data_IF_532626648072
#
_entry.id   IF_532626648072
#
_cell.length_a   1.000
_cell.length_b   1.000
_cell.length_c   1.000
_cell.angle_alpha   90.00
_cell.angle_beta   90.00
_cell.angle_gamma   90.00
#
_symmetry.space_group_name_H-M   'P 1'
#
loop_
_entity.id
_entity.type
_entity.pdbx_description
1 polymer ?
#
# COMPACT_ATOMS: atom_id res chain seq x y z
N UNK A 1 3.09 11.17 -29.15
CA UNK A 1 2.73 10.33 -28.02
C UNK A 1 1.00 10.11 -27.95
N UNK A 2 0.87 9.41 -27.66
CA UNK A 2 -0.68 8.32 -27.26
C UNK A 2 -1.08 9.27 -26.21
N UNK A 3 -2.70 9.38 -26.32
CA UNK A 3 -3.62 9.61 -25.42
C UNK A 3 -3.18 9.53 -23.47
N UNK A 4 -2.65 10.22 -22.74
CA UNK A 4 -2.63 9.91 -21.46
C UNK A 4 -3.83 9.19 -20.86
N UNK A 5 -4.75 9.50 -21.08
CA UNK A 5 -6.55 9.04 -20.60
C UNK A 5 -6.38 7.59 -20.87
N UNK A 6 -5.69 6.53 -21.91
CA UNK A 6 -5.71 5.11 -22.89
C UNK A 6 -4.77 4.65 -21.87
N UNK A 7 -3.80 5.53 -21.31
CA UNK A 7 -2.90 5.05 -20.29
C UNK A 7 -3.03 3.18 -19.20
N UNK A 8 -2.63 2.31 -19.36
CA UNK A 8 -2.70 1.15 -18.75
C UNK A 8 -2.82 1.95 -17.14
N UNK A 9 -1.44 2.37 -16.53
CA UNK A 9 -1.37 2.83 -15.26
C UNK A 9 -2.47 3.75 -14.86
N UNK A 10 -2.85 4.54 -15.95
CA UNK A 10 -3.95 5.36 -15.50
C UNK A 10 -5.21 4.88 -15.01
N UNK A 11 -5.53 3.86 -16.44
CA UNK A 11 -6.59 2.62 -16.37
C UNK A 11 -6.81 2.33 -15.00
N UNK A 12 -5.72 1.76 -14.97
CA UNK A 12 -5.67 0.57 -13.22
C UNK A 12 -5.86 1.51 -12.49
N UNK A 13 -4.96 2.84 -11.95
CA UNK A 13 -5.45 3.62 -11.10
C UNK A 13 -6.94 4.04 -10.45
N UNK A 14 -7.75 4.41 -11.78
CA UNK A 14 -8.70 4.63 -11.25
C UNK A 14 -9.25 3.41 -11.27
N UNK A 15 -9.68 1.81 -11.67
CA UNK A 15 -9.95 1.22 -11.41
C UNK A 15 -9.76 0.66 -9.80
N UNK A 16 -8.47 0.35 -9.45
CA UNK A 16 -8.31 0.27 -8.17
C UNK A 16 -8.81 1.37 -7.18
N UNK A 17 -8.79 2.54 -7.46
CA UNK A 17 -9.39 3.90 -6.14
C UNK A 17 -11.17 3.23 -5.91
N UNK A 18 -11.27 3.62 -6.99
CA UNK A 18 -12.59 3.16 -7.18
C UNK A 18 -13.20 2.12 -6.52
N UNK A 19 -12.38 0.97 -6.60
CA UNK A 19 -12.72 -0.71 -5.68
C UNK A 19 -12.68 -0.33 -4.48
N UNK A 20 -11.67 0.13 -3.91
CA UNK A 20 -11.09 0.67 -2.31
C UNK A 20 -12.48 1.77 -2.24
N UNK A 21 -12.87 2.64 -3.15
CA UNK A 21 -14.03 3.06 -2.52
C UNK A 21 -15.20 2.31 -2.19
N UNK A 22 -15.76 1.56 -3.31
CA UNK A 22 -17.17 0.97 -3.10
C UNK A 22 -16.89 0.00 -1.95
N UNK A 23 -15.79 -0.27 -1.70
CA UNK A 23 -15.72 -1.53 -0.48
C UNK A 23 -15.60 -0.43 0.87
N UNK A 24 -15.95 0.81 0.96
CA UNK A 24 -15.83 1.42 2.28
C UNK A 24 -14.26 1.60 2.92
N UNK A 25 -13.32 1.76 2.35
CA UNK A 25 -11.53 1.61 2.75
C UNK A 25 -11.06 2.92 2.43
N UNK A 26 -12.13 3.83 1.80
CA UNK A 26 -11.34 5.48 1.59
C UNK A 26 -12.66 6.52 1.59
N UNK A 27 -12.75 6.32 3.24
CA UNK A 27 -13.56 7.63 3.31
C UNK A 27 -13.20 9.14 3.14
N UNK A 28 -13.80 9.95 2.65
CA UNK A 28 -13.38 11.21 2.37
C UNK A 28 -11.90 11.53 1.32
N UNK A 29 -11.06 11.86 1.84
CA UNK A 29 -9.66 12.25 1.28
C UNK A 29 -8.95 10.91 1.76
N UNK A 30 -9.07 10.16 3.02
CA UNK A 30 -8.47 8.93 3.60
C UNK A 30 -7.96 7.86 2.22
N UNK A 31 -6.77 7.29 2.49
CA UNK A 31 -5.69 6.56 1.73
C UNK A 31 -5.47 7.36 0.65
N UNK A 32 -4.23 6.68 0.16
CA UNK A 32 -3.53 7.16 -0.71
C UNK A 32 -2.69 6.00 -1.68
N UNK A 33 -2.45 6.04 -2.80
CA UNK A 33 -1.72 4.99 -3.73
C UNK A 33 -0.78 5.93 -4.26
N UNK A 34 0.39 5.30 -4.43
CA UNK A 34 2.08 5.47 -5.27
C UNK A 34 2.24 4.04 -5.98
N UNK A 35 2.72 4.45 -7.21
CA UNK A 35 2.58 2.99 -8.61
C UNK A 35 3.57 3.83 -9.28
N UNK A 36 5.28 3.01 -8.94
CA UNK A 36 6.26 2.96 -9.99
C UNK A 36 6.37 2.75 -11.16
N UNK A 37 6.34 4.01 -12.29
CA UNK A 37 6.26 3.49 -13.79
C UNK A 37 7.35 3.32 -14.21
N UNK A 38 7.10 2.48 -15.10
CA UNK A 38 8.67 2.07 -16.25
C UNK A 38 8.45 3.22 -17.25
N UNK A 39 9.51 3.96 -17.20
CA UNK A 39 9.65 4.81 -18.27
C UNK A 39 9.63 4.70 -19.51
N UNK A 40 10.55 3.66 -19.88
CA UNK A 40 9.64 3.41 -21.69
C UNK A 40 8.26 3.46 -21.80
N UNK A 41 7.43 2.83 -20.47
CA UNK A 41 6.12 2.73 -21.04
C UNK A 41 5.77 4.09 -20.86
N UNK A 42 6.05 4.82 -19.69
CA UNK A 42 5.55 6.18 -20.02
C UNK A 42 5.75 7.45 -20.84
N UNK A 43 7.35 7.48 -21.62
CA UNK A 43 7.61 7.78 -23.09
C UNK A 43 6.71 7.69 -24.39
N UNK A 44 5.39 7.09 -24.24
CA UNK A 44 4.38 6.21 -25.11
C UNK A 44 3.92 7.85 -25.44
N UNK A 45 2.98 8.38 -23.99
CA UNK A 45 2.17 9.36 -23.28
C UNK A 45 2.69 10.69 -23.14
N UNK A 46 3.76 10.60 -22.79
CA UNK A 46 4.26 12.14 -21.84
C UNK A 46 5.86 11.94 -22.31
N UNK A 47 6.04 13.31 -22.30
CA UNK A 47 7.56 13.88 -22.45
C UNK A 47 8.09 13.76 -21.18
N UNK A 48 8.76 12.73 -20.63
CA UNK A 48 9.72 12.88 -19.37
C UNK A 48 10.50 13.61 -18.88
N UNK A 49 11.34 14.85 -19.73
CA UNK A 49 12.30 15.52 -19.63
C UNK A 49 11.22 16.76 -19.41
N UNK A 50 10.10 16.55 -19.81
CA UNK A 50 9.29 18.04 -19.50
C UNK A 50 9.03 18.54 -17.93
N UNK A 51 8.70 19.67 -17.21
CA UNK A 51 8.12 19.56 -15.57
C UNK A 51 7.32 21.11 -16.22
N UNK A 52 6.22 20.64 -15.79
CA UNK A 52 5.08 21.64 -15.15
C UNK A 52 5.75 22.38 -14.14
N UNK A 53 5.88 22.31 -13.06
CA UNK A 53 6.42 22.54 -12.02
C UNK A 53 7.17 21.81 -11.47
N UNK A 54 7.95 22.22 -9.71
CA UNK A 54 8.62 21.38 -8.89
C UNK A 54 7.80 21.79 -7.70
N UNK A 55 7.67 20.29 -6.85
CA UNK A 55 6.98 20.05 -5.93
C UNK A 55 7.88 19.17 -4.66
N UNK A 56 7.94 20.66 -3.70
CA UNK A 56 9.39 20.04 -2.69
C UNK A 56 8.34 18.17 -1.95
N UNK A 57 9.63 17.50 -1.77
CA UNK A 57 8.83 16.22 -1.49
C UNK A 57 8.74 16.39 0.27
N UNK A 58 9.67 16.96 0.79
CA UNK A 58 9.55 17.34 2.53
C UNK A 58 10.82 16.18 3.39
N UNK A 59 12.08 15.56 2.48
CA UNK A 59 12.68 14.59 2.76
C UNK A 59 14.02 15.00 1.82
N UNK A 60 14.74 13.96 1.84
CA UNK A 60 15.88 12.99 0.83
C UNK A 60 15.35 11.89 0.23
N UNK A 61 15.13 11.73 -0.94
CA UNK A 61 14.81 10.91 -1.85
C UNK A 61 15.79 10.35 -2.89
N UNK A 62 17.06 10.88 -2.79
CA UNK A 62 17.83 10.79 -3.55
C UNK A 62 17.81 9.19 -3.97
N UNK A 63 17.86 8.13 -3.38
CA UNK A 63 17.86 6.69 -3.91
C UNK A 63 16.63 6.20 -4.86
N UNK A 64 16.21 7.41 -5.25
CA UNK A 64 14.62 7.25 -6.21
C UNK A 64 14.81 8.52 -7.22
N UNK A 65 16.20 9.02 -7.26
CA UNK A 65 16.52 10.21 -8.41
C UNK A 65 16.14 9.29 -9.60
N UNK A 66 15.25 10.14 -10.97
CA UNK A 66 14.55 9.79 -12.04
C UNK A 66 13.62 9.18 -12.31
N UNK A 67 13.16 8.25 -11.02
CA UNK A 67 12.15 7.70 -10.77
C UNK A 67 10.63 7.90 -10.91
N UNK A 68 9.73 7.65 -11.56
CA UNK A 68 8.58 7.95 -12.11
C UNK A 68 7.79 7.53 -11.29
N UNK A 69 6.34 8.02 -10.70
CA UNK A 69 5.54 7.85 -9.95
C UNK A 69 4.31 8.31 -11.03
N UNK A 70 3.19 7.42 -10.41
CA UNK A 70 1.77 7.97 -10.67
C UNK A 70 1.21 7.97 -9.93
N UNK A 71 0.78 8.74 -8.93
CA UNK A 71 -0.04 9.07 -7.38
C UNK A 71 -0.78 9.95 -6.41
N UNK A 72 -1.44 9.50 -5.57
CA UNK A 72 -3.11 10.16 -5.69
C UNK A 72 -3.10 11.53 -5.14
N UNK A 73 -3.65 12.49 -5.49
CA UNK A 73 -3.66 13.77 -4.99
C UNK A 73 -4.09 13.90 -3.75
N UNK A 74 -3.61 15.18 -2.87
CA UNK A 74 -3.86 15.68 -1.05
C UNK A 74 -4.88 15.94 -1.47
N UNK A 75 -6.02 15.59 -0.30
CA UNK A 75 -7.51 16.21 -0.26
C UNK A 75 -8.32 15.90 -1.17
N UNK A 76 -7.39 14.80 -2.30
CA UNK A 76 -8.67 14.30 -3.44
C UNK A 76 -9.33 13.00 -2.70
N UNK A 77 -10.69 12.88 -3.28
CA UNK A 77 -11.58 11.74 -3.31
C UNK A 77 -11.24 10.41 -3.78
N UNK A 78 -10.84 9.03 -3.51
CA UNK A 78 -11.21 7.82 -4.25
C UNK A 78 -12.10 7.98 -5.23
N UNK A 79 -13.52 8.71 -4.97
CA UNK A 79 -14.90 8.47 -5.68
C UNK A 79 -14.61 9.26 -6.98
N UNK A 80 -13.81 10.63 -7.08
CA UNK A 80 -13.90 11.11 -8.19
C UNK A 80 -12.60 11.06 -9.32
N UNK A 81 -11.46 9.98 -9.28
CA UNK A 81 -10.79 9.59 -9.71
C UNK A 81 -11.13 8.89 -11.18
N UNK A 82 -12.26 8.37 -11.03
CA UNK A 82 -12.74 7.75 -12.25
C UNK A 82 -13.66 8.80 -13.12
N UNK A 83 -14.10 9.85 -12.76
CA UNK A 83 -14.74 10.94 -13.13
C UNK A 83 -13.89 12.29 -13.48
N UNK A 84 -12.45 12.44 -12.89
CA UNK A 84 -11.52 13.11 -13.34
C UNK A 84 -10.35 12.83 -12.96
N UNK A 85 -9.46 12.10 -13.73
CA UNK A 85 -8.58 11.70 -13.06
C UNK A 85 -7.46 12.52 -13.00
N UNK A 86 -7.19 13.93 -14.27
CA UNK A 86 -6.04 14.24 -14.39
C UNK A 86 -6.16 15.91 -13.00
N UNK A 87 -7.76 16.06 -12.40
CA UNK A 87 -7.39 16.29 -11.06
C UNK A 87 -7.10 15.75 -10.14
N UNK A 88 -7.51 14.47 -10.17
CA UNK A 88 -7.16 13.39 -8.22
C UNK A 88 -5.97 12.52 -8.76
N UNK A 89 -5.32 12.50 -9.61
CA UNK A 89 -3.91 11.79 -9.88
C UNK A 89 -2.71 13.04 -10.67
N UNK A 90 -1.04 12.44 -10.29
CA UNK A 90 -0.03 13.12 -10.69
C UNK A 90 0.84 12.28 -10.96
N UNK A 91 1.35 12.90 -12.07
CA UNK A 91 2.88 11.81 -12.53
C UNK A 91 3.41 12.74 -12.06
N UNK A 92 4.93 12.56 -11.76
CA UNK A 92 5.73 12.55 -10.92
C UNK A 92 7.10 11.92 -11.13
N UNK A 93 8.60 12.80 -11.85
CA UNK A 93 9.21 12.13 -11.85
C UNK A 93 10.62 12.53 -11.09
N UNK A 94 10.97 11.90 -10.03
CA UNK A 94 11.87 12.46 -8.60
C UNK A 94 13.48 12.99 -9.66
N UNK A 95 13.15 14.54 -9.14
CA UNK A 95 14.21 15.76 -9.53
C UNK A 95 15.69 15.20 -9.16
N UNK A 96 16.75 15.76 -9.90
CA UNK A 96 18.09 15.18 -9.67
C UNK A 96 18.68 15.65 -8.33
N UNK A 97 17.81 16.99 -7.81
CA UNK A 97 18.43 17.42 -6.56
C UNK A 97 17.75 16.18 -5.43
N UNK A 98 17.14 15.26 -5.70
CA UNK A 98 16.70 14.18 -4.68
C UNK A 98 15.83 14.61 -3.58
N UNK A 99 15.35 16.00 -3.75
CA UNK A 99 14.61 17.08 -2.66
C UNK A 99 13.21 17.52 -2.96
N UNK A 100 12.78 17.50 -4.66
CA UNK A 100 12.02 18.07 -5.38
C UNK A 100 11.80 16.49 -6.33
N UNK A 101 10.05 16.92 -6.68
CA UNK A 101 9.59 16.21 -7.82
C UNK A 101 9.00 17.23 -8.74
N UNK A 102 9.33 16.76 -10.38
CA UNK A 102 9.21 17.75 -11.08
C UNK A 102 7.65 16.75 -11.59
N UNK A 103 6.47 17.65 -11.81
CA UNK A 103 5.31 17.28 -12.28
C UNK A 103 5.31 17.14 -13.84
N UNK A 104 5.04 16.12 -14.36
CA UNK A 104 4.86 15.80 -15.31
C UNK A 104 3.39 15.74 -16.13
N UNK A 105 2.78 15.69 -14.95
CA UNK A 105 1.18 15.10 -15.67
C UNK A 105 0.06 15.51 -14.39
N UNK A 106 -1.00 15.91 -14.52
CA UNK A 106 -2.06 16.13 -13.52
C UNK A 106 -1.75 16.95 -12.28
N UNK A 107 -2.61 16.83 -11.25
CA UNK A 107 -2.70 17.87 -10.51
C UNK A 107 -3.50 19.55 -11.19
N UNK A 108 -4.40 19.64 -12.06
CA UNK A 108 -4.92 20.63 -12.93
C UNK A 108 -4.99 21.61 -12.93
N UNK A 109 -5.76 21.62 -10.92
CA UNK A 109 -5.98 22.78 -10.70
C UNK A 109 -4.84 23.02 -9.21
N UNK A 110 -3.57 22.78 -9.97
CA UNK A 110 -2.87 23.32 -8.77
C UNK A 110 -2.09 22.78 -7.50
N UNK A 111 -3.26 21.42 -7.59
CA UNK A 111 -2.72 20.75 -6.60
C UNK A 111 -1.18 19.63 -6.41
N UNK A 112 -1.04 19.38 -5.40
CA UNK A 112 -0.16 18.52 -4.99
C UNK A 112 -0.47 16.62 -4.86
N UNK A 113 0.84 15.97 -4.77
CA UNK A 113 0.62 14.41 -4.19
C UNK A 113 0.30 14.42 -2.97
N UNK A 114 -0.13 13.14 -2.09
CA UNK A 114 -1.03 12.98 -1.07
C UNK A 114 0.32 13.91 0.14
N UNK A 115 -0.50 13.88 1.27
CA UNK A 115 0.78 14.62 2.42
C UNK A 115 1.38 13.09 2.90
N UNK A 116 1.44 12.18 2.56
CA UNK A 116 2.17 10.72 3.21
C UNK A 116 3.30 10.45 2.21
N UNK A 117 3.44 11.11 0.82
CA UNK A 117 3.69 10.62 0.12
C UNK A 117 5.52 10.50 0.57
N UNK A 118 5.95 11.25 1.33
CA UNK A 118 7.21 10.41 2.25
C UNK A 118 7.23 9.07 2.67
N UNK A 119 6.31 8.84 3.20
CA UNK A 119 5.83 7.46 3.98
C UNK A 119 5.83 6.30 2.96
N UNK A 120 5.17 6.86 1.96
CA UNK A 120 5.12 5.97 0.23
C UNK A 120 6.88 5.60 -0.52
N UNK A 121 7.62 7.08 -0.76
CA UNK A 121 8.90 7.04 -1.17
C UNK A 121 9.81 6.56 -0.26
N UNK A 122 9.79 6.23 1.41
CA UNK A 122 10.95 5.20 2.15
C UNK A 122 10.17 4.19 2.02
N UNK A 123 9.32 3.91 1.97
CA UNK A 123 8.46 2.65 1.52
C UNK A 123 9.19 1.82 0.72
N UNK A 124 9.20 2.63 -0.74
CA UNK A 124 9.23 2.61 -2.24
C UNK A 124 11.32 2.28 -1.89
N UNK A 125 12.20 2.89 -1.49
CA UNK A 125 13.20 2.42 -1.33
C UNK A 125 13.63 1.30 -0.29
N UNK A 126 12.84 0.78 0.58
CA UNK A 126 13.31 -0.21 1.26
C UNK A 126 13.05 -1.39 0.48
N UNK A 127 11.61 -1.44 0.00
CA UNK A 127 10.71 -2.31 -0.96
C UNK A 127 11.89 -2.55 -1.71
N UNK A 128 11.98 -2.00 -2.67
CA UNK A 128 13.21 -2.28 -3.93
C UNK A 128 14.39 -2.55 -3.35
N UNK A 129 14.95 -2.64 -2.43
CA UNK A 129 15.93 -3.24 -2.07
C UNK A 129 16.01 -4.66 -1.40
N UNK A 130 14.88 -5.17 -1.17
CA UNK A 130 14.87 -6.66 -0.89
C UNK A 130 13.99 -7.00 -2.12
N UNK A 131 13.04 -6.54 -3.00
CA UNK A 131 12.54 -7.59 -4.16
C UNK A 131 12.24 -5.90 -5.17
N UNK A 132 13.07 -5.90 -5.88
CA UNK A 132 13.38 -5.05 -7.36
C UNK A 132 11.58 -5.02 -8.07
N UNK A 133 10.71 -6.09 -7.89
CA UNK A 133 9.35 -6.04 -8.53
C UNK A 133 9.05 -5.21 -7.94
N UNK A 134 8.90 -4.95 -6.99
CA UNK A 134 7.98 -4.06 -5.54
C UNK A 134 7.85 -2.40 -6.54
N UNK A 135 6.46 -2.21 -6.97
CA UNK A 135 6.20 -0.71 -7.56
C UNK A 135 5.18 0.06 -6.97
N UNK A 136 4.08 -0.58 -6.38
CA UNK A 136 3.31 -0.42 -5.95
C UNK A 136 2.72 -0.25 -4.47
N UNK A 137 2.64 1.20 -3.88
CA UNK A 137 2.67 0.72 -2.67
C UNK A 137 0.80 2.00 -2.03
N UNK A 138 0.28 1.29 -1.41
CA UNK A 138 -1.20 1.39 -1.07
C UNK A 138 -1.39 1.55 0.77
N UNK A 139 -2.03 2.57 0.74
CA UNK A 139 -2.59 2.86 2.30
C UNK A 139 -4.19 3.32 1.63
N UNK A 140 -4.45 2.63 2.70
CA UNK A 140 -6.31 2.37 3.34
C UNK A 140 -6.90 2.27 4.38
N UNK A 141 -7.85 2.36 5.08
CA UNK A 141 -8.63 2.15 6.42
C UNK A 141 -9.92 0.92 5.77
N UNK A 142 -9.55 -0.26 5.79
CA UNK A 142 -10.26 -1.26 6.16
C UNK A 142 -11.06 -1.69 7.08
N UNK A 143 -12.11 -1.37 7.34
CA UNK A 143 -12.98 -1.32 8.78
C UNK A 143 -12.83 -2.43 9.25
N UNK A 144 -12.67 -3.22 9.46
CA UNK A 144 -12.40 -4.51 10.13
C UNK A 144 -11.63 -5.38 10.50
N UNK A 145 -10.25 -4.47 9.56
CA UNK A 145 -8.50 -4.29 10.33
C UNK A 145 -8.38 -3.21 10.82
N UNK A 146 -9.44 -2.33 11.05
CA UNK A 146 -8.93 -1.30 12.06
C UNK A 146 -9.97 -1.63 13.50
N UNK A 147 -11.29 -2.02 13.60
CA UNK A 147 -11.87 -3.19 14.43
C UNK A 147 -10.86 -4.06 15.19
N UNK A 148 -10.17 -4.47 14.38
CA UNK A 148 -9.36 -5.35 15.26
C UNK A 148 -8.16 -4.85 16.18
N UNK A 149 -7.64 -3.40 15.84
CA UNK A 149 -6.58 -2.75 16.26
C UNK A 149 -7.12 -2.65 18.05
N UNK A 150 -8.64 -2.48 18.01
CA UNK A 150 -9.79 -2.08 19.41
C UNK A 150 -9.69 -3.52 20.31
N UNK A 151 -9.45 -4.63 19.47
CA UNK A 151 -10.22 -5.44 20.60
C UNK A 151 -8.60 -7.08 20.61
N UNK A 152 -7.75 -6.25 19.52
CA UNK A 152 -7.05 -7.61 19.44
C UNK A 152 -5.22 -7.05 20.07
N UNK A 153 -4.36 -7.67 20.54
CA UNK A 153 -2.81 -7.23 20.87
C UNK A 153 -2.23 -6.54 19.55
N UNK A 154 -1.77 -5.40 20.00
CA UNK A 154 -1.05 -4.69 18.62
C UNK A 154 0.39 -5.58 18.70
N UNK A 155 0.90 -7.31 18.58
CA UNK A 155 1.77 -7.58 18.57
C UNK A 155 1.69 -8.36 17.16
N UNK A 156 2.92 -8.38 16.17
CA UNK A 156 3.02 -9.01 14.94
C UNK A 156 2.77 -10.57 15.07
N UNK A 157 3.28 -11.25 16.10
CA UNK A 157 3.00 -12.74 15.84
C UNK A 157 1.46 -13.02 16.37
N UNK A 158 1.18 -12.29 16.99
CA UNK A 158 -0.12 -13.03 17.84
C UNK A 158 -1.11 -12.23 16.15
N UNK A 159 -1.33 -10.99 16.32
CA UNK A 159 -1.67 -10.72 15.31
C UNK A 159 -1.95 -11.16 13.68
N UNK A 160 -0.78 -11.55 13.73
CA UNK A 160 -0.54 -12.18 12.02
C UNK A 160 -1.15 -13.71 12.72
N UNK A 161 -0.74 -14.18 13.17
CA UNK A 161 -0.93 -15.70 13.38
C UNK A 161 -2.58 -16.08 13.91
N UNK A 162 -3.35 -14.88 14.59
CA UNK A 162 -5.34 -14.67 14.32
C UNK A 162 -5.48 -15.15 12.98
N UNK A 163 -4.84 -13.72 12.67
CA UNK A 163 -5.52 -13.67 10.59
C UNK A 163 -5.09 -15.22 9.88
N UNK A 164 -4.18 -15.65 10.01
CA UNK A 164 -3.92 -16.92 9.57
C UNK A 164 -4.70 -18.07 9.80
N UNK A 165 -5.03 -18.21 11.35
CA UNK A 165 -6.05 -18.88 11.84
C UNK A 165 -7.32 -19.07 11.05
N UNK A 166 -8.15 -17.77 10.37
CA UNK A 166 -9.34 -17.46 9.93
C UNK A 166 -9.46 -17.61 8.03
N UNK A 167 -8.41 -18.06 7.84
CA UNK A 167 -8.64 -18.00 6.17
C UNK A 167 -7.60 -18.96 5.81
N UNK A 168 -7.50 -19.56 5.15
CA UNK A 168 -6.58 -20.69 4.47
C UNK A 168 -5.50 -19.71 3.24
N UNK A 169 -6.32 -19.39 2.68
CA UNK A 169 -5.50 -18.37 1.27
C UNK A 169 -4.37 -17.39 2.68
N UNK A 170 -4.26 -17.11 3.97
CA UNK A 170 -3.98 -15.83 4.64
C UNK A 170 -2.43 -16.54 4.76
N UNK A 171 -1.97 -17.56 5.12
CA UNK A 171 -0.30 -18.00 5.20
C UNK A 171 0.26 -18.28 3.83
N UNK A 172 -0.60 -18.33 2.57
CA UNK A 172 0.30 -18.39 1.25
C UNK A 172 -0.19 -17.36 0.84
N UNK A 173 -1.07 -16.09 0.89
CA UNK A 173 -0.94 -14.99 0.38
C UNK A 173 0.00 -13.76 0.89
N UNK A 174 0.03 -13.85 2.10
CA UNK A 174 0.96 -13.16 2.99
C UNK A 174 1.76 -13.82 4.49
N UNK A 175 2.47 -15.04 3.69
CA UNK A 175 3.72 -16.00 4.74
C UNK A 175 4.71 -14.69 5.21
N UNK A 176 5.28 -13.70 4.78
CA UNK A 176 5.81 -12.58 5.25
C UNK A 176 5.01 -12.59 7.07
N UNK A 177 4.12 -12.32 7.04
CA UNK A 177 2.95 -11.56 7.59
C UNK A 177 2.70 -10.40 8.17
N UNK A 178 2.52 -9.68 8.98
CA UNK A 178 1.70 -8.04 9.01
C UNK A 178 2.60 -7.58 10.34
N UNK A 179 3.26 -6.56 9.98
CA UNK A 179 4.13 -5.43 10.85
C UNK A 179 3.20 -4.88 11.11
N UNK A 180 3.26 -4.67 12.56
CA UNK A 180 2.34 -3.11 13.60
C UNK A 180 3.35 -2.30 13.98
N UNK A 181 2.93 -0.91 13.85
CA UNK A 181 3.04 0.01 14.41
C UNK A 181 2.29 0.68 15.82
N UNK A 182 2.17 1.05 16.47
CA UNK A 182 1.48 1.56 17.53
C UNK A 182 1.07 2.78 17.02
N UNK A 183 -0.16 3.62 17.44
CA UNK A 183 -0.65 4.78 17.00
C UNK A 183 0.58 5.82 17.28
N UNK A 184 0.78 6.34 15.87
CA UNK A 184 1.96 7.55 15.81
C UNK A 184 0.97 8.37 14.75
N UNK A 185 1.97 10.00 14.70
CA UNK A 185 1.17 11.03 14.35
C UNK A 185 1.10 10.75 12.80
N UNK A 186 0.01 10.84 11.84
CA UNK A 186 0.51 10.58 10.26
C UNK A 186 0.82 11.77 9.91
N UNK A 187 1.41 11.70 8.28
CA UNK A 187 1.72 12.77 7.83
C UNK A 187 3.31 13.49 8.44
N UNK A 188 3.79 12.39 9.22
CA UNK A 188 5.56 12.94 9.53
C UNK A 188 5.90 11.86 8.97
N UNK A 189 7.61 12.59 8.51
CA UNK A 189 8.68 11.75 8.54
C UNK A 189 9.15 10.32 9.45
N UNK A 190 8.66 10.47 10.29
CA UNK A 190 8.98 9.46 11.98
C UNK A 190 8.25 8.39 11.41
N UNK A 191 6.55 8.30 10.92
CA UNK A 191 5.92 7.10 10.98
C UNK A 191 6.29 6.88 9.62
N UNK A 192 7.35 7.99 8.68
CA UNK A 192 7.01 7.07 7.25
C UNK A 192 8.39 6.19 7.84
N UNK A 193 9.12 6.82 8.23
CA UNK A 193 10.84 5.90 8.65
C UNK A 193 10.57 4.57 9.24
N UNK A 194 9.76 4.65 10.35
CA UNK A 194 8.64 3.95 11.20
C UNK A 194 8.21 2.35 10.19
N UNK A 195 7.48 2.88 9.47
CA UNK A 195 6.91 2.13 8.35
C UNK A 195 8.23 1.45 7.16
N UNK A 196 8.89 2.03 6.89
CA UNK A 196 10.10 2.00 6.24
C UNK A 196 10.54 0.78 6.33
N UNK A 197 11.07 1.18 8.29
CA UNK A 197 11.86 0.16 8.94
C UNK A 197 10.96 -1.42 8.89
N UNK A 198 9.94 -1.51 9.32
CA UNK A 198 9.04 -2.64 9.03
C UNK A 198 8.57 -2.84 7.99
N UNK A 199 8.49 -2.51 6.74
CA UNK A 199 8.94 -2.94 5.22
C UNK A 199 10.18 -3.78 4.98
N UNK A 200 10.92 -3.42 5.70
CA UNK A 200 12.01 -4.58 5.41
C UNK A 200 11.73 -6.13 5.49
N UNK A 201 10.73 -6.25 6.34
CA UNK A 201 10.53 -7.61 6.74
C UNK A 201 9.37 -8.17 6.22
N UNK A 202 8.09 -6.80 6.26
CA UNK A 202 6.39 -7.24 6.22
C UNK A 202 6.37 -6.31 4.86
N UNK A 203 5.46 -7.32 3.71
CA UNK A 203 4.79 -6.20 2.85
C UNK A 203 3.43 -5.47 3.03
N UNK A 204 3.54 -5.87 4.34
CA UNK A 204 2.05 -5.26 5.07
C UNK A 204 2.45 -4.75 6.05
N UNK A 205 1.58 -3.69 6.41
CA UNK A 205 2.26 -3.06 8.01
C UNK A 205 0.71 -2.13 8.54
N UNK A 206 0.22 -2.57 9.37
CA UNK A 206 -0.77 -1.72 10.12
C UNK A 206 -0.27 -0.72 11.11
N UNK A 207 -0.70 0.32 10.76
CA UNK A 207 -0.79 1.81 11.77
C UNK A 207 -1.81 1.44 12.91
N UNK A 208 -1.64 1.20 13.73
CA UNK A 208 -2.35 1.22 14.99
C UNK A 208 -3.16 2.53 14.83
N UNK A 209 -5.09 2.20 14.89
CA UNK A 209 -5.82 2.73 14.62
C UNK A 209 -6.03 4.12 14.36
N UNK A 210 -5.29 3.43 12.73
CA UNK A 210 -5.44 4.60 11.92
C UNK A 210 -5.81 3.75 10.01
N UNK A 211 -4.81 2.65 9.63
CA UNK A 211 -4.92 1.79 8.73
C UNK A 211 -4.14 0.86 8.33
N UNK A 212 -3.73 0.81 7.48
CA UNK A 212 -2.92 -0.64 6.87
C UNK A 212 -2.75 0.13 5.62
N UNK A 213 -0.59 0.13 5.49
CA UNK A 213 -0.20 -0.15 4.55
C UNK A 213 0.22 -1.70 3.40
N UNK A 214 0.41 -1.76 2.08
CA UNK A 214 0.33 -2.52 1.41
C UNK A 214 1.33 -2.17 0.53
N UNK A 215 2.50 -3.32 0.23
CA UNK A 215 3.79 -2.89 -1.43
C UNK A 215 3.52 -4.30 -1.60
N UNK A 216 3.73 -3.81 -3.06
CA UNK A 216 3.55 -5.20 -4.02
C UNK A 216 3.97 -5.27 -5.27
N UNK A 217 4.11 -5.86 -6.33
CA UNK A 217 4.74 -5.31 -7.66
C UNK A 217 3.96 -4.60 -8.91
N UNK A 218 2.87 -4.79 -8.53
CA UNK A 218 1.16 -4.40 -8.89
C UNK A 218 0.17 -3.92 -8.34
N UNK A 219 -0.39 -3.27 -8.95
CA UNK A 219 -2.00 -2.60 -8.38
C UNK A 219 -2.49 -4.14 -7.95
N UNK A 220 -3.18 -5.30 -8.89
CA UNK A 220 -3.84 -5.78 -8.01
C UNK A 220 -3.14 -7.22 -7.15
N UNK A 221 -2.01 -7.17 -7.24
CA UNK A 221 -1.45 -8.09 -6.12
C UNK A 221 -1.43 -6.89 -4.89
N UNK A 222 -1.11 -5.68 -4.82
CA UNK A 222 -0.81 -4.74 -3.22
C UNK A 222 -2.29 -4.69 -2.68
N UNK A 223 -3.31 -4.40 -3.82
CA UNK A 223 -5.02 -4.51 -3.35
C UNK A 223 -5.14 -5.82 -2.45
N UNK A 224 -5.02 -6.88 -3.27
CA UNK A 224 -4.83 -8.55 -3.36
C UNK A 224 -4.57 -9.00 -1.62
N UNK A 225 -2.90 -7.99 -1.62
CA UNK A 225 -2.99 -8.66 -0.01
C UNK A 225 -3.69 -7.82 1.47
N UNK A 226 -4.26 -6.41 1.22
CA UNK A 226 -5.04 -5.52 1.92
C UNK A 226 -6.00 -6.47 2.18
N UNK A 227 -6.67 -6.78 0.95
CA UNK A 227 -8.28 -7.56 1.04
C UNK A 227 -7.80 -8.67 1.06
N UNK A 228 -7.11 -9.46 1.56
CA UNK A 228 -7.04 -10.86 2.27
C UNK A 228 -7.00 -10.52 3.84
N UNK A 229 -6.21 -10.13 3.85
CA UNK A 229 -5.82 -9.31 5.36
C UNK A 229 -7.30 -9.04 6.14
N UNK A 230 -8.21 -7.90 5.26
CA UNK A 230 -9.35 -7.49 6.04
C UNK A 230 -10.35 -8.23 5.84
N UNK A 231 -10.55 -9.43 4.62
CA UNK A 231 -11.19 -10.79 4.71
C UNK A 231 -11.17 -11.67 5.76
N UNK A 232 -9.80 -11.32 6.49
CA UNK A 232 -9.43 -12.58 7.78
C UNK A 232 -9.28 -11.51 9.06
N UNK A 233 -9.78 -10.43 8.88
CA UNK A 233 -10.01 -9.60 10.05
C UNK A 233 -11.45 -9.25 9.97
N UNK A 234 -12.44 -9.56 9.09
CA UNK A 234 -13.68 -9.27 8.79
C UNK A 234 -14.32 -10.90 9.79
N UNK A 235 -13.76 -12.05 9.02
CA UNK A 235 -14.12 -13.01 10.14
C UNK A 235 -13.75 -13.26 11.53
N UNK A 236 -12.75 -12.78 11.87
CA UNK A 236 -12.42 -12.34 13.24
C UNK A 236 -12.97 -11.72 13.75
N UNK A 237 -13.70 -10.60 13.16
CA UNK A 237 -15.02 -9.64 13.94
C UNK A 237 -16.18 -9.75 14.03
N UNK A 238 -16.18 -10.91 13.30
CA UNK A 238 -17.66 -11.55 13.42
C UNK A 238 -17.88 -12.74 14.60
N UNK A 239 -16.35 -13.47 14.52
CA UNK A 239 -16.74 -14.27 15.45
C UNK A 239 -15.93 -14.48 17.03
N UNK A 240 -15.42 -13.06 16.79
CA UNK A 240 -14.45 -12.89 18.85
C UNK A 240 -15.52 -12.78 19.54
N UNK A 241 -16.65 -12.65 19.71
CA UNK A 241 -17.37 -13.33 20.82
C UNK A 241 -17.91 -14.39 21.00
N UNK A 242 -18.15 -15.49 19.50
CA UNK A 242 -18.78 -16.48 20.03
C UNK A 242 -17.56 -17.61 20.58
N UNK A 243 -17.63 -18.96 20.76
CA UNK A 243 -16.92 -19.70 21.15
C UNK A 243 -16.03 -20.65 19.54
N UNK A 244 -15.07 -20.96 19.77
CA UNK A 244 -14.75 -21.28 18.67
C UNK A 244 -14.75 -23.11 18.60
N UNK A 245 -15.42 -23.21 17.71
CA UNK A 245 -15.41 -24.71 17.04
C UNK A 245 -14.21 -25.29 16.36
N UNK A 246 -13.66 -24.82 15.61
CA UNK A 246 -12.82 -25.01 14.48
C UNK A 246 -12.15 -24.31 14.42
N UNK A 247 -10.74 -24.64 14.32
CA UNK A 247 -9.53 -23.06 13.27
C UNK A 247 -8.89 -23.57 12.87
N UNK A 248 -8.20 -23.41 11.79
CA UNK A 248 -7.02 -23.84 10.55
C UNK A 248 -5.47 -24.04 12.21
N UNK A 249 -5.45 -24.98 12.34
CA UNK A 249 -4.32 -25.38 13.28
C UNK A 249 -2.61 -25.17 12.75
N UNK A 250 -1.92 -24.64 13.50
CA UNK A 250 0.16 -24.45 13.33
C UNK A 250 0.34 -25.43 11.90
N UNK A 251 0.22 -26.91 12.32
CA UNK A 251 0.45 -28.42 11.34
C UNK A 251 -0.59 -28.13 9.92
N UNK A 252 -1.68 -27.52 10.37
CA UNK A 252 -2.30 -27.40 9.16
C UNK A 252 -1.80 -26.13 7.75
N UNK A 253 -1.32 -25.02 8.77
CA UNK A 253 -0.78 -23.58 8.14
C UNK A 253 0.10 -24.22 7.39
N UNK A 254 1.41 -25.28 8.11
CA UNK A 254 2.83 -25.91 7.77
C UNK A 254 2.38 -26.69 6.29
N UNK A 255 1.82 -27.77 6.64
CA UNK A 255 1.10 -28.43 5.33
C UNK A 255 0.73 -27.35 4.34
N UNK A 256 0.05 -26.21 4.48
CA UNK A 256 -0.17 -25.25 3.29
C UNK A 256 0.73 -24.78 3.06
N UNK A 257 1.44 -24.32 3.60
CA UNK A 257 2.88 -23.18 3.38
C UNK A 257 4.12 -24.44 2.36
N UNK A 258 4.03 -25.31 3.15
CA UNK A 258 4.87 -26.19 2.31
C UNK A 258 4.10 -27.30 0.73
N UNK A 259 3.23 -27.53 0.78
CA UNK A 259 2.16 -27.17 -0.28
C UNK A 259 2.28 -26.19 -1.89
N UNK A 260 2.06 -24.96 -1.07
CA UNK A 260 2.28 -23.74 -1.97
C UNK A 260 3.76 -23.32 -2.04
N UNK A 261 4.98 -24.05 -1.26
CA UNK A 261 6.01 -23.55 -2.12
C UNK A 261 6.33 -21.94 -1.40
N UNK A 262 5.87 -22.18 -0.33
CA UNK A 262 6.06 -20.62 0.29
C UNK A 262 6.63 -20.14 1.56
N UNK A 263 7.48 -19.51 1.53
CA UNK A 263 8.58 -19.28 3.13
C UNK A 263 7.71 -18.59 3.47
N UNK A 264 7.40 -18.71 4.85
CA UNK A 264 6.58 -18.24 5.56
C UNK A 264 7.29 -17.89 7.31
N UNK A 265 6.98 -16.83 7.87
CA UNK A 265 7.52 -16.70 9.69
C UNK A 265 7.43 -18.11 10.42
N UNK A 266 8.50 -19.09 10.26
CA UNK A 266 8.40 -19.83 11.25
C UNK A 266 8.38 -19.54 12.78
N UNK A 267 8.59 -18.49 13.05
CA UNK A 267 8.72 -17.69 14.73
C UNK A 267 7.29 -17.65 15.07
N UNK A 268 6.58 -17.39 13.97
CA UNK A 268 4.83 -16.92 14.04
C UNK A 268 3.62 -18.11 14.74
N UNK A 269 4.48 -18.95 14.51
CA UNK A 269 3.86 -20.60 14.52
C UNK A 269 4.18 -21.06 16.25
N UNK A 270 3.49 -21.73 16.70
CA UNK A 270 3.86 -22.25 18.10
C UNK A 270 3.61 -23.87 17.52
N UNK A 271 4.72 -24.78 17.26
CA UNK A 271 5.21 -25.49 16.97
C UNK A 271 5.94 -26.55 17.79
#
# INVERSE_FOLDING_TARGET
MKDIFTAPFVLEMMRTTANMYRLGWDERNGGNISYMLDETEVKEYLDTDACIRQIPLGFDAKALVGKIFIVTGTGKYFKNVEVDPEENLGIIKIADDGVNANLLWGYKSGGKFTSELPAHLMSHIVRLSVDSENRVVIHSHPTNTLAMNYVHELDEKKFTHTLWEMCTECIVVFPDGVGILPWMLCGTNSIGEATAEKMKEFRLVVWGMHGIYGAGKDLDETFGLIETVEKAAQIYMLTAHLPRVNTIKDSEMVELAEFFGVDYRKDFLDL
#
